data_IF_734020189078
#
_entry.id   IF_734020189078
#
_cell.length_a   1.000
_cell.length_b   1.000
_cell.length_c   1.000
_cell.angle_alpha   90.00
_cell.angle_beta   90.00
_cell.angle_gamma   90.00
#
_symmetry.space_group_name_H-M   'P 1'
#
loop_
_entity.id
_entity.type
_entity.pdbx_description
1 polymer ?
#
# COMPACT_ATOMS: atom_id res chain seq x y z
N UNK A 1 15.60 -4.83 7.69
CA UNK A 1 14.92 -6.02 7.19
C UNK A 1 14.20 -5.25 5.92
N UNK A 2 14.48 -5.60 4.67
CA UNK A 2 14.38 -5.39 3.42
C UNK A 2 12.47 -5.42 2.83
N UNK A 3 12.45 -4.66 1.78
CA UNK A 3 10.77 -4.71 1.58
C UNK A 3 11.34 -6.07 0.66
N UNK A 4 12.48 -7.03 0.37
CA UNK A 4 12.38 -8.41 -0.39
C UNK A 4 12.20 -9.17 0.50
N UNK A 5 11.63 -8.97 2.16
CA UNK A 5 11.15 -10.19 2.92
C UNK A 5 9.96 -10.02 2.76
N UNK A 6 9.04 -9.00 2.34
CA UNK A 6 7.63 -9.25 2.15
C UNK A 6 6.98 -10.21 1.54
N UNK A 7 7.99 -10.65 0.48
CA UNK A 7 7.84 -11.98 -0.17
C UNK A 7 7.48 -13.02 0.84
N UNK A 8 7.98 -13.29 1.70
CA UNK A 8 7.89 -14.37 2.58
C UNK A 8 6.90 -14.38 3.54
N UNK A 9 6.65 -13.21 4.34
CA UNK A 9 5.95 -13.13 5.94
C UNK A 9 4.79 -12.34 4.87
N UNK A 10 3.60 -13.13 5.21
CA UNK A 10 2.37 -12.64 5.02
C UNK A 10 1.69 -11.26 5.99
N UNK A 11 2.40 -11.13 6.99
CA UNK A 11 2.26 -9.97 7.98
C UNK A 11 3.44 -8.88 7.79
N UNK A 12 3.65 -7.95 7.70
CA UNK A 12 4.23 -6.80 7.72
C UNK A 12 4.20 -5.78 8.22
N UNK A 13 4.94 -5.20 9.61
CA UNK A 13 4.78 -3.99 10.30
C UNK A 13 5.36 -2.65 9.51
N UNK A 14 4.46 -1.43 9.24
CA UNK A 14 4.73 -0.49 8.13
C UNK A 14 4.12 1.05 8.47
N UNK A 15 4.54 1.69 8.27
CA UNK A 15 4.13 3.18 8.43
C UNK A 15 3.30 3.91 7.23
N UNK A 16 2.31 4.67 7.60
CA UNK A 16 1.37 5.20 6.36
C UNK A 16 1.98 6.30 6.32
N UNK A 17 2.86 6.54 5.27
CA UNK A 17 3.76 7.70 5.16
C UNK A 17 2.68 9.34 4.53
N UNK A 18 1.92 8.66 3.66
CA UNK A 18 1.22 9.47 2.70
C UNK A 18 -0.36 8.75 2.10
N UNK A 19 -0.93 9.39 2.45
CA UNK A 19 -3.24 8.14 2.23
C UNK A 19 -3.62 9.34 1.43
N UNK A 20 -4.05 9.08 0.24
CA UNK A 20 -4.97 9.92 -0.34
C UNK A 20 -6.72 8.94 -0.84
N UNK A 21 -7.06 9.30 -1.51
CA UNK A 21 -8.27 8.21 -2.48
C UNK A 21 -8.15 8.97 -3.89
N UNK A 22 -7.94 7.84 -4.41
CA UNK A 22 -8.00 7.95 -6.01
C UNK A 22 -9.16 7.45 -6.97
N UNK A 23 -9.79 8.82 -7.75
CA UNK A 23 -11.11 7.86 -8.56
C UNK A 23 -10.75 7.68 -9.81
N UNK A 24 -11.14 6.34 -10.02
CA UNK A 24 -10.55 5.48 -11.56
C UNK A 24 -11.75 5.57 -12.20
N UNK A 25 -12.57 6.24 -12.07
CA UNK A 25 -13.75 6.60 -13.19
C UNK A 25 -14.48 5.08 -13.28
N UNK A 26 -14.34 4.41 -14.30
CA UNK A 26 -15.01 3.22 -14.44
C UNK A 26 -14.48 2.09 -13.11
N UNK A 27 -13.81 2.15 -12.63
CA UNK A 27 -12.84 1.08 -11.93
C UNK A 27 -13.28 1.63 -10.20
N UNK A 28 -14.21 2.72 -10.31
CA UNK A 28 -14.56 3.22 -8.95
C UNK A 28 -13.08 3.65 -7.91
N UNK A 29 -13.72 4.04 -6.79
CA UNK A 29 -12.30 5.02 -5.70
C UNK A 29 -11.93 3.81 -4.80
N UNK A 30 -10.23 3.91 -5.24
CA UNK A 30 -9.54 3.31 -4.74
C UNK A 30 -8.91 4.19 -3.34
N UNK A 31 -8.36 3.47 -1.76
CA UNK A 31 -7.20 4.15 -1.16
C UNK A 31 -6.48 3.60 -1.44
N UNK A 32 -5.17 4.57 -1.91
CA UNK A 32 -3.75 4.68 -2.39
C UNK A 32 -2.90 5.29 -0.85
N UNK A 33 -1.44 4.50 -0.96
CA UNK A 33 -1.09 4.79 0.44
C UNK A 33 0.68 4.70 -0.13
N UNK A 34 1.29 5.44 0.40
CA UNK A 34 3.08 5.00 0.43
C UNK A 34 2.97 4.72 1.95
N UNK A 35 3.25 3.45 1.78
CA UNK A 35 3.90 2.60 3.02
C UNK A 35 5.27 2.84 3.33
N UNK A 36 6.01 2.66 4.48
CA UNK A 36 7.41 2.87 4.61
C UNK A 36 7.81 1.61 6.14
N UNK A 37 8.76 0.84 5.45
CA UNK A 37 9.30 -0.14 6.62
C UNK A 37 10.38 0.49 7.82
N UNK A 38 10.88 -0.31 8.31
CA UNK A 38 11.65 0.40 9.31
C UNK A 38 12.78 1.09 9.09
N UNK A 39 13.32 0.34 7.89
CA UNK A 39 14.89 0.82 6.81
C UNK A 39 14.35 1.96 6.22
N UNK A 40 13.11 2.29 6.42
CA UNK A 40 13.04 3.97 5.59
C UNK A 40 12.93 3.20 3.45
N UNK A 41 12.34 2.12 3.46
CA UNK A 41 12.31 1.66 2.39
C UNK A 41 10.70 2.08 2.01
N UNK A 42 10.40 2.44 0.50
CA UNK A 42 8.89 2.65 0.46
C UNK A 42 8.30 2.06 -0.50
N UNK A 43 7.25 1.90 -0.40
CA UNK A 43 6.14 0.88 -1.35
C UNK A 43 4.89 1.56 -1.40
N UNK A 44 4.24 1.80 -2.73
CA UNK A 44 2.88 2.39 -3.23
C UNK A 44 2.24 0.84 -2.72
N UNK A 45 0.82 1.44 -2.23
CA UNK A 45 0.04 0.17 -1.78
C UNK A 45 -1.48 1.05 -2.42
N UNK A 46 -2.09 0.07 -3.12
CA UNK A 46 -3.50 0.53 -3.79
C UNK A 46 -4.54 -0.59 -2.62
N UNK A 47 -5.87 -0.20 -2.43
CA UNK A 47 -6.76 -0.84 -1.67
C UNK A 47 -7.76 -0.19 -2.58
N UNK A 48 -8.66 -1.16 -2.62
CA UNK A 48 -10.54 -0.95 -3.35
C UNK A 48 -10.98 -0.23 -2.59
N UNK A 49 -12.07 0.55 -2.66
CA UNK A 49 -12.95 0.82 -1.79
C UNK A 49 -13.78 -0.22 -1.08
N UNK A 50 -14.55 -0.90 -1.28
CA UNK A 50 -15.12 -2.43 -0.85
C UNK A 50 -14.24 -2.79 0.51
N UNK A 51 -12.24 -2.77 0.25
CA UNK A 51 -11.63 -3.63 1.11
C UNK A 51 -11.04 -2.31 2.32
N UNK A 52 -11.14 -1.43 2.04
CA UNK A 52 -10.49 -0.28 2.87
C UNK A 52 -11.41 0.64 3.72
N UNK A 53 -12.74 0.31 3.32
CA UNK A 53 -14.36 1.12 3.96
C UNK A 53 -14.38 0.10 5.43
N UNK A 54 -14.44 -0.89 6.04
CA UNK A 54 -14.11 -1.31 7.15
C UNK A 54 -13.33 -0.52 8.06
N UNK A 55 -12.11 -0.19 7.02
CA UNK A 55 -10.73 0.31 8.12
C UNK A 55 -10.47 1.31 8.04
N UNK A 56 -10.74 2.52 6.89
CA UNK A 56 -10.51 3.67 7.17
C UNK A 56 -10.41 4.66 8.52
N UNK A 57 -11.42 4.36 9.09
CA UNK A 57 -11.55 4.97 10.76
C UNK A 57 -10.16 4.87 11.12
N UNK A 58 -9.26 3.79 10.95
CA UNK A 58 -8.36 3.36 11.53
C UNK A 58 -6.87 3.86 10.50
N UNK A 59 -6.95 4.36 9.38
CA UNK A 59 -5.81 4.38 8.64
C UNK A 59 -5.32 6.30 8.65
N UNK A 60 -4.19 6.42 9.46
CA UNK A 60 -4.25 8.08 8.98
C UNK A 60 -2.77 7.92 8.85
N UNK A 61 -2.37 8.98 8.06
CA UNK A 61 -0.77 9.22 7.46
C UNK A 61 0.16 9.27 9.07
N UNK A 62 1.23 9.06 9.82
CA UNK A 62 2.18 8.64 10.59
C UNK A 62 1.47 7.34 10.94
N UNK A 63 0.85 7.05 11.21
CA UNK A 63 0.22 5.69 11.85
C UNK A 63 1.38 4.15 11.50
N UNK A 64 1.73 3.84 12.95
CA UNK A 64 2.03 2.48 12.36
C UNK A 64 0.87 1.51 12.55
N UNK A 65 1.12 0.56 11.11
CA UNK A 65 0.21 -0.44 10.76
C UNK A 65 0.75 -1.92 10.92
N UNK A 66 -0.18 -2.72 11.04
CA UNK A 66 0.44 -4.39 10.41
C UNK A 66 0.03 -4.21 9.09
N UNK A 67 -0.17 -5.06 7.93
CA UNK A 67 -0.58 -5.10 6.46
C UNK A 67 -0.60 -6.58 6.36
N UNK A 68 -1.18 -7.07 6.29
CA UNK A 68 -1.30 -8.60 5.59
C UNK A 68 -2.26 -9.07 4.48
N UNK A 69 -2.43 -9.92 4.16
CA UNK A 69 -3.47 -10.52 2.79
C UNK A 69 -3.57 -9.56 1.42
N UNK A 70 -1.69 -9.17 1.41
CA UNK A 70 -1.68 -8.75 0.15
C UNK A 70 -0.46 -9.37 -1.03
N UNK A 71 -0.74 -8.68 -2.36
CA UNK A 71 0.27 -9.37 -2.97
C UNK A 71 1.28 -7.91 -4.20
N UNK A 72 1.90 -8.32 -4.74
CA UNK A 72 2.90 -7.42 -5.93
C UNK A 72 2.09 -7.46 -6.76
N UNK A 73 1.48 -6.55 -7.17
CA UNK A 73 1.38 -5.80 -8.67
C UNK A 73 2.15 -4.89 -9.43
N UNK A 74 2.48 -5.76 -11.22
CA UNK A 74 3.28 -4.67 -11.77
C UNK A 74 2.73 -3.16 -11.69
N UNK A 75 4.12 -2.59 -11.76
CA UNK A 75 3.45 -1.00 -11.49
C UNK A 75 3.94 -0.18 -12.23
N UNK A 76 3.64 -0.45 -13.31
CA UNK A 76 3.77 -0.14 -14.89
C UNK A 76 3.13 1.73 -15.49
N UNK A 77 2.47 2.43 -14.21
CA UNK A 77 2.48 3.74 -14.51
C UNK A 77 3.81 4.75 -14.33
N UNK A 78 3.64 5.58 -15.02
CA UNK A 78 5.38 6.55 -15.79
C UNK A 78 5.59 7.07 -14.08
N UNK A 79 4.70 7.73 -13.42
CA UNK A 79 4.78 8.19 -12.23
C UNK A 79 4.99 6.89 -11.14
N UNK A 80 5.68 6.75 -10.57
CA UNK A 80 6.17 5.56 -8.99
C UNK A 80 6.48 6.45 -7.93
N UNK A 81 6.27 6.36 -6.60
CA UNK A 81 6.68 6.50 -5.29
C UNK A 81 7.60 5.87 -5.24
N UNK A 82 8.04 4.58 -5.56
CA UNK A 82 9.32 4.03 -5.17
C UNK A 82 9.69 3.48 -6.68
N UNK A 83 11.20 3.18 -6.14
CA UNK A 83 12.20 2.57 -7.48
C UNK A 83 11.88 1.30 -8.15
N UNK A 84 11.48 0.58 -7.31
CA UNK A 84 10.45 -0.54 -7.46
C UNK A 84 9.77 -0.78 -8.93
N UNK A 85 9.67 -1.98 -9.58
CA UNK A 85 8.99 -2.27 -10.58
C UNK A 85 7.29 -3.12 -10.48
N UNK A 86 7.14 -2.93 -8.50
CA UNK A 86 5.90 -3.41 -8.33
C UNK A 86 5.55 -2.58 -6.88
N UNK A 87 3.93 -2.83 -6.80
CA UNK A 87 2.94 -2.21 -6.30
C UNK A 87 2.32 -3.03 -5.30
N UNK A 88 1.91 -2.67 -3.90
CA UNK A 88 1.22 -3.33 -3.32
C UNK A 88 -0.40 -3.64 -4.01
N UNK A 89 -0.75 -5.05 -3.52
CA UNK A 89 -2.14 -4.58 -3.74
C UNK A 89 -2.99 -5.92 -2.59
N UNK A 90 -3.90 -5.26 -2.24
CA UNK A 90 -5.16 -6.05 -1.30
C UNK A 90 -5.72 -7.00 -1.69
N UNK A 91 -6.52 -7.93 -1.36
CA UNK A 91 -7.26 -9.20 -1.84
C UNK A 91 -8.31 -9.38 -0.14
#
# INVERSE_FOLDING_TARGET
>A
MTLIQLMKNKKVKVQILVLWKANKNAAGISLEMVLVDKEGTRIHAQVEEDLSKPHQKFLKEGQAVIINAFQLKDYLEEFRTNPYPYKIGFF
#
